data_IF_874044106182
#
_entry.id   IF_874044106182
#
_cell.length_a   1.000
_cell.length_b   1.000
_cell.length_c   1.000
_cell.angle_alpha   90.00
_cell.angle_beta   90.00
_cell.angle_gamma   90.00
#
_symmetry.space_group_name_H-M   'P 1'
#
loop_
_entity.id
_entity.type
_entity.pdbx_description
1 polymer ?
#
# COMPACT_ATOMS: atom_id res chain seq x y z
N UNK A 1 -17.11 -12.01 -18.72
CA UNK A 1 -15.58 -11.04 -18.78
C UNK A 1 -14.74 -11.38 -18.51
N UNK A 2 -13.61 -10.48 -18.94
CA UNK A 2 -12.38 -10.97 -19.79
C UNK A 2 -11.77 -10.92 -18.32
N UNK A 3 -11.19 -11.79 -17.38
CA UNK A 3 -10.54 -11.66 -16.35
C UNK A 3 -9.24 -10.97 -16.85
N UNK A 4 -8.78 -10.23 -16.11
CA UNK A 4 -7.64 -9.87 -16.03
C UNK A 4 -7.04 -8.44 -16.80
N UNK A 5 -8.81 -7.90 -17.48
CA UNK A 5 -8.52 -6.95 -18.49
C UNK A 5 -7.82 -5.04 -18.47
N UNK A 6 -6.87 -5.26 -18.74
CA UNK A 6 -6.54 -3.66 -17.97
C UNK A 6 -6.85 -2.76 -18.56
N UNK A 7 -7.75 -1.33 -18.14
CA UNK A 7 -7.86 -0.21 -18.82
C UNK A 7 -6.96 0.96 -19.08
N UNK A 8 -5.53 1.02 -17.97
CA UNK A 8 -4.89 1.99 -18.01
C UNK A 8 -3.66 1.59 -19.22
N UNK A 9 -3.50 2.61 -19.86
CA UNK A 9 -2.71 2.51 -20.89
C UNK A 9 -1.53 3.05 -20.45
N UNK A 10 -0.46 1.62 -21.16
CA UNK A 10 0.94 2.06 -20.76
C UNK A 10 1.75 3.28 -20.71
N UNK A 11 2.48 3.59 -19.62
CA UNK A 11 2.83 4.74 -19.97
C UNK A 11 2.11 6.41 -19.52
N UNK A 12 1.19 6.26 -19.42
CA UNK A 12 0.03 7.41 -18.78
C UNK A 12 -0.07 7.66 -17.78
N UNK A 13 0.27 6.52 -16.47
CA UNK A 13 -0.57 6.99 -14.92
C UNK A 13 0.33 8.15 -14.40
N UNK A 14 1.91 7.87 -14.59
CA UNK A 14 2.97 9.23 -13.49
C UNK A 14 2.29 10.25 -14.28
N UNK A 15 2.20 10.41 -15.45
CA UNK A 15 1.50 11.97 -16.15
C UNK A 15 0.57 11.99 -15.08
N UNK A 16 -0.76 11.69 -15.40
CA UNK A 16 -2.07 11.73 -14.61
C UNK A 16 -1.97 11.78 -13.01
N UNK A 17 -0.75 11.37 -12.32
CA UNK A 17 -0.70 11.46 -11.00
C UNK A 17 -0.12 12.76 -10.85
N UNK A 18 0.29 13.31 -11.69
CA UNK A 18 0.91 14.46 -11.50
C UNK A 18 0.46 15.63 -12.06
N UNK A 19 -0.64 15.79 -13.13
CA UNK A 19 -1.94 16.87 -13.25
C UNK A 19 -2.57 16.59 -11.91
N UNK A 20 -3.35 14.85 -11.85
CA UNK A 20 -4.17 15.30 -11.00
C UNK A 20 -3.71 15.72 -9.49
N UNK A 21 -2.52 15.34 -8.96
CA UNK A 21 -1.90 16.44 -7.92
C UNK A 21 -1.86 17.59 -7.78
N UNK A 22 -1.32 18.26 -8.92
CA UNK A 22 -1.81 19.41 -9.13
C UNK A 22 -2.83 20.14 -9.21
N UNK A 23 -4.11 19.06 -10.01
CA UNK A 23 -5.25 19.94 -9.91
C UNK A 23 -5.98 20.02 -8.62
N UNK A 24 -5.71 18.87 -7.45
CA UNK A 24 -6.63 18.72 -6.18
C UNK A 24 -6.07 19.14 -5.35
N UNK A 25 -4.86 19.95 -5.25
CA UNK A 25 -3.94 20.64 -4.48
C UNK A 25 -4.68 22.06 -5.01
N UNK A 26 -4.46 22.53 -6.23
CA UNK A 26 -5.21 23.71 -6.63
C UNK A 26 -7.12 23.77 -6.31
N UNK A 27 -7.43 23.00 -6.71
CA UNK A 27 -9.07 22.82 -5.89
C UNK A 27 -9.47 22.42 -4.66
N UNK A 28 -8.41 22.22 -3.89
CA UNK A 28 -8.95 22.07 -2.17
C UNK A 28 -8.92 21.11 -1.75
N UNK A 29 -8.87 19.53 -2.59
CA UNK A 29 -9.52 18.28 -2.28
C UNK A 29 -8.38 17.20 -2.27
N UNK A 30 -7.07 17.62 -2.03
CA UNK A 30 -5.82 16.83 -1.64
C UNK A 30 -5.53 17.96 -0.33
N UNK A 31 -5.53 17.13 0.45
CA UNK A 31 -4.77 18.02 2.25
C UNK A 31 -3.39 17.21 2.83
N UNK A 32 -2.38 17.67 1.63
CA UNK A 32 -1.25 17.49 1.91
C UNK A 32 -0.87 17.75 3.31
N UNK A 33 -0.11 16.50 4.36
CA UNK A 33 0.51 17.24 5.56
C UNK A 33 1.63 16.97 5.64
N UNK A 34 2.45 18.35 6.10
CA UNK A 34 3.57 18.60 5.51
C UNK A 34 4.49 17.92 6.81
N UNK A 35 5.61 17.63 6.54
CA UNK A 35 6.13 17.01 7.61
C UNK A 35 7.20 17.25 7.50
N UNK A 36 8.37 17.03 8.57
CA UNK A 36 9.80 17.48 8.86
C UNK A 36 10.46 16.05 9.17
N UNK A 37 11.57 15.44 8.80
CA UNK A 37 12.16 14.14 8.82
C UNK A 37 13.82 14.51 9.23
N UNK A 38 13.99 12.98 9.88
CA UNK A 38 15.27 12.56 10.32
C UNK A 38 15.52 11.28 10.15
N UNK A 39 16.80 11.03 10.55
CA UNK A 39 17.12 9.36 10.08
C UNK A 39 17.49 9.09 11.81
N UNK A 40 17.14 7.88 12.23
CA UNK A 40 17.46 7.20 12.92
C UNK A 40 18.18 5.66 12.39
N UNK A 41 19.53 5.18 13.18
CA UNK A 41 20.36 4.10 12.51
C UNK A 41 19.81 3.24 13.84
N UNK A 42 19.92 2.10 13.43
CA UNK A 42 19.44 0.67 14.45
C UNK A 42 19.97 -0.69 13.51
N UNK A 43 20.53 -1.27 13.90
CA UNK A 43 20.79 -3.00 13.40
C UNK A 43 21.18 -2.35 12.22
N UNK A 44 21.99 -1.70 11.73
CA UNK A 44 22.23 -1.40 10.16
C UNK A 44 21.23 -0.84 9.55
N UNK A 45 20.01 -0.27 9.76
CA UNK A 45 18.91 -0.17 9.59
C UNK A 45 18.83 2.12 9.32
N UNK A 46 18.94 2.43 8.42
CA UNK A 46 18.61 4.05 8.37
C UNK A 46 17.28 4.28 8.12
N UNK A 47 16.75 4.27 9.67
CA UNK A 47 15.07 4.65 10.12
C UNK A 47 14.77 6.15 9.20
N UNK A 48 13.54 5.75 8.52
CA UNK A 48 13.57 7.35 8.19
C UNK A 48 12.24 7.75 9.17
N UNK A 49 12.14 8.81 10.26
CA UNK A 49 11.46 9.23 10.84
C UNK A 49 10.50 10.54 10.36
N UNK A 50 9.21 10.27 9.61
CA UNK A 50 8.62 11.81 9.60
C UNK A 50 7.98 12.48 10.72
N UNK A 51 8.65 13.35 10.99
CA UNK A 51 7.79 14.06 11.89
C UNK A 51 6.39 15.20 11.41
N UNK A 52 5.60 14.79 11.74
CA UNK A 52 4.22 15.73 11.48
C UNK A 52 4.35 17.20 12.11
N UNK A 53 4.31 18.22 11.53
CA UNK A 53 3.65 19.57 12.08
C UNK A 53 2.26 19.94 11.75
N UNK A 54 1.70 20.03 13.13
CA UNK A 54 0.47 20.93 13.26
C UNK A 54 -0.57 19.69 12.83
N UNK A 55 -0.57 18.85 14.33
CA UNK A 55 -1.52 17.53 14.92
C UNK A 55 -2.78 18.18 14.61
N UNK A 56 -3.20 19.41 14.96
CA UNK A 56 -4.60 19.89 15.09
C UNK A 56 -5.61 19.63 13.44
N UNK A 57 -4.69 19.68 12.29
CA UNK A 57 -5.51 19.38 11.05
C UNK A 57 -6.04 17.87 11.07
N UNK A 58 -5.39 17.01 11.22
CA UNK A 58 -5.79 15.87 11.45
C UNK A 58 -7.19 14.79 12.18
N UNK A 59 -6.82 15.94 13.32
CA UNK A 59 -7.81 15.78 14.39
C UNK A 59 -9.27 15.84 14.19
N UNK A 60 -9.10 17.46 13.26
CA UNK A 60 -9.82 18.41 13.03
C UNK A 60 -11.49 17.42 11.61
N UNK A 61 -10.09 16.60 10.71
CA UNK A 61 -10.72 16.10 9.65
C UNK A 61 -11.45 15.01 10.30
N UNK A 62 -10.78 13.70 11.03
CA UNK A 62 -11.05 12.45 11.33
C UNK A 62 -12.84 13.67 12.31
N UNK A 63 -12.68 14.18 12.93
CA UNK A 63 -13.99 14.95 13.99
C UNK A 63 -15.10 14.89 13.24
N UNK A 64 -14.90 15.39 11.82
CA UNK A 64 -15.75 15.74 10.72
C UNK A 64 -16.50 14.41 10.14
N UNK A 65 -15.31 13.58 9.63
CA UNK A 65 -16.12 12.11 8.98
C UNK A 65 -16.79 11.61 10.23
N UNK A 66 -16.30 11.97 11.74
CA UNK A 66 -17.32 10.85 12.45
C UNK A 66 -18.57 11.03 12.87
N UNK A 67 -18.74 12.66 12.45
CA UNK A 67 -20.22 13.39 12.62
C UNK A 67 -20.85 13.07 11.24
N UNK A 68 -20.60 13.13 10.38
CA UNK A 68 -21.60 12.56 9.40
C UNK A 68 -21.63 10.72 9.24
N UNK A 69 -20.86 10.16 9.72
CA UNK A 69 -21.43 8.66 9.98
C UNK A 69 -22.19 8.67 11.43
N UNK A 70 -22.53 9.64 12.22
CA UNK A 70 -23.37 9.78 13.31
C UNK A 70 -24.39 9.98 12.72
N UNK A 71 -24.79 11.15 11.77
CA UNK A 71 -25.71 11.14 11.35
C UNK A 71 -26.90 10.69 10.36
N UNK A 72 -25.99 9.64 9.04
CA UNK A 72 -26.54 8.66 8.74
C UNK A 72 -27.07 7.62 9.11
N UNK A 73 -26.41 7.30 10.31
CA UNK A 73 -26.95 5.49 10.86
C UNK A 73 -26.13 4.88 9.74
N UNK A 74 -25.04 4.98 8.89
CA UNK A 74 -24.33 4.25 8.04
C UNK A 74 -23.58 4.17 8.20
N UNK A 75 -22.16 3.40 8.25
CA UNK A 75 -20.37 3.25 7.97
C UNK A 75 -20.19 4.46 6.68
N UNK A 76 -19.57 5.41 6.84
CA UNK A 76 -19.30 6.21 6.04
C UNK A 76 -17.95 5.58 5.35
N UNK A 77 -18.07 5.09 3.98
CA UNK A 77 -17.28 5.05 3.31
C UNK A 77 -16.86 5.74 2.43
N UNK A 78 -15.57 6.31 2.31
CA UNK A 78 -14.74 7.79 1.47
C UNK A 78 -14.61 6.95 -0.12
N UNK A 79 -14.83 5.61 0.13
CA UNK A 79 -14.24 4.97 -1.71
C UNK A 79 -15.69 5.05 -2.95
N UNK A 80 -16.84 5.12 -1.90
CA UNK A 80 -18.02 4.95 -2.16
C UNK A 80 -19.16 6.14 -1.83
N UNK A 81 -19.64 6.72 -3.21
CA UNK A 81 -18.83 7.06 -4.26
C UNK A 81 -17.46 7.61 -3.70
N UNK A 82 -16.04 7.28 -4.38
CA UNK A 82 -14.71 8.11 -3.93
C UNK A 82 -15.14 10.01 -4.83
N UNK A 83 -13.90 10.69 -4.49
CA UNK A 83 -14.42 11.83 -4.87
C UNK A 83 -13.17 11.97 -6.25
N UNK A 84 -14.28 12.76 -7.07
CA UNK A 84 -13.93 12.61 -8.67
C UNK A 84 -12.59 13.76 -8.73
N UNK A 85 -12.34 14.95 -8.01
CA UNK A 85 -11.16 15.58 -7.84
C UNK A 85 -10.06 15.01 -7.09
N UNK A 86 -9.84 13.48 -6.93
CA UNK A 86 -9.03 12.91 -6.01
C UNK A 86 -8.65 11.90 -7.25
N UNK A 87 -9.88 11.61 -8.34
CA UNK A 87 -9.74 10.04 -9.27
C UNK A 87 -8.55 10.70 -10.72
N UNK A 88 -7.64 9.24 -10.29
CA UNK A 88 -6.52 9.49 -11.47
C UNK A 88 -6.53 8.46 -12.28
N UNK A 89 -6.94 7.15 -12.22
CA UNK A 89 -7.74 6.39 -13.31
C UNK A 89 -8.16 5.89 -13.66
N UNK A 90 -9.05 4.96 -14.43
CA UNK A 90 -8.89 3.54 -14.71
C UNK A 90 -8.29 2.19 -15.00
N UNK A 91 -8.38 1.62 -13.62
CA UNK A 91 -6.93 0.80 -13.84
C UNK A 91 -7.46 -0.72 -14.53
N UNK A 92 -8.36 -0.77 -14.03
CA UNK A 92 -9.16 -2.06 -14.76
C UNK A 92 -11.16 -2.16 -14.35
N UNK A 93 -11.80 -2.84 -15.02
CA UNK A 93 -13.27 -3.25 -14.99
C UNK A 93 -13.18 -3.65 -13.20
N UNK A 94 -12.22 -4.07 -12.77
CA UNK A 94 -12.64 -4.08 -10.68
C UNK A 94 -11.73 -3.13 -9.99
N UNK A 95 -10.73 -2.16 -10.56
CA UNK A 95 -9.95 -1.59 -9.65
C UNK A 95 -10.08 0.28 -10.31
N UNK A 96 -9.68 0.86 -9.84
CA UNK A 96 -9.62 2.72 -9.96
C UNK A 96 -8.36 2.74 -8.58
N UNK A 97 -7.73 4.06 -9.53
CA UNK A 97 -6.76 4.64 -8.47
C UNK A 97 -7.29 5.87 -8.67
N UNK A 98 -6.87 6.07 -7.10
CA UNK A 98 -7.34 7.55 -6.94
C UNK A 98 -6.10 8.39 -5.99
N UNK A 99 -5.72 9.66 -5.74
CA UNK A 99 -4.95 10.19 -4.68
C UNK A 99 -5.70 10.13 -3.50
N UNK A 100 -4.59 9.41 -2.46
CA UNK A 100 -4.63 9.54 -0.64
C UNK A 100 -5.10 11.32 -0.75
N UNK A 101 -6.11 11.30 0.07
CA UNK A 101 -6.74 12.62 0.19
C UNK A 101 -6.08 13.18 1.56
N UNK A 102 -5.31 12.52 2.32
CA UNK A 102 -4.52 13.24 3.68
C UNK A 102 -2.96 12.30 3.50
N UNK A 103 -2.50 12.76 2.11
CA UNK A 103 -1.17 12.38 2.40
C UNK A 103 0.18 13.05 2.97
N UNK A 104 0.87 11.89 3.50
CA UNK A 104 1.77 12.39 3.80
C UNK A 104 2.91 12.28 3.36
N UNK A 105 3.49 11.14 2.26
CA UNK A 105 4.31 10.67 0.98
C UNK A 105 3.28 11.87 -0.27
N UNK A 106 4.08 12.82 -1.12
CA UNK A 106 3.53 13.23 -2.01
C UNK A 106 3.38 11.94 -3.21
N UNK A 107 2.76 12.00 -3.99
CA UNK A 107 1.78 11.32 -5.29
C UNK A 107 1.38 9.93 -4.81
N UNK A 108 0.94 9.80 -2.99
CA UNK A 108 0.31 8.74 -2.58
C UNK A 108 -1.08 8.18 -3.08
N UNK A 109 -1.00 7.32 -3.78
CA UNK A 109 -2.23 6.33 -4.60
C UNK A 109 -2.77 5.52 -3.90
N UNK A 110 -3.94 5.15 -3.60
CA UNK A 110 -5.17 4.04 -3.22
C UNK A 110 -5.56 3.65 -4.69
N UNK A 111 -5.00 2.21 -4.56
CA UNK A 111 -5.73 1.20 -5.85
C UNK A 111 -6.94 0.65 -4.83
N UNK A 112 -8.51 0.88 -5.25
CA UNK A 112 -9.37 0.77 -4.62
C UNK A 112 -10.01 -0.38 -5.63
N UNK A 113 -10.98 -1.31 -4.82
CA UNK A 113 -11.65 -1.82 -5.66
C UNK A 113 -13.39 -1.02 -5.78
N UNK A 114 -13.45 -1.53 -7.31
CA UNK A 114 -15.07 -1.02 -7.56
C UNK A 114 -15.99 -0.82 -6.51
N UNK A 115 -16.47 -2.38 -6.46
CA UNK A 115 -17.39 -2.60 -5.57
C UNK A 115 -16.75 -2.79 -4.16
N UNK A 116 -17.44 -2.83 -3.21
CA UNK A 116 -17.22 -3.01 -1.77
C UNK A 116 -17.04 -4.40 -1.57
N UNK A 117 -15.38 -4.63 -1.16
CA UNK A 117 -14.97 -5.73 -0.85
C UNK A 117 -14.42 -5.58 0.37
N UNK A 118 -14.27 -6.55 1.52
CA UNK A 118 -13.44 -6.48 2.80
C UNK A 118 -12.10 -6.16 2.66
N UNK A 119 -11.37 -5.26 3.18
CA UNK A 119 -10.11 -4.90 3.53
C UNK A 119 -9.43 -6.29 4.49
N UNK A 120 -10.10 -7.26 5.29
CA UNK A 120 -9.44 -8.20 5.40
C UNK A 120 -9.40 -9.71 3.93
N UNK A 121 -9.99 -9.40 3.41
CA UNK A 121 -10.45 -10.17 2.04
C UNK A 121 -9.12 -10.77 2.03
N UNK A 122 -8.51 -11.87 1.01
CA UNK A 122 -7.48 -12.43 0.31
C UNK A 122 -7.10 -11.70 -1.04
N UNK A 123 -5.83 -11.12 -0.87
CA UNK A 123 -5.32 -10.40 -2.47
C UNK A 123 -5.58 -11.45 -3.52
N UNK A 124 -6.37 -11.19 -4.63
CA UNK A 124 -6.44 -12.13 -5.85
C UNK A 124 -5.35 -11.39 -6.89
N UNK A 125 -5.67 -12.71 -7.91
CA UNK A 125 -5.10 -12.32 -9.41
C UNK A 125 -5.57 -10.08 -9.50
N UNK A 126 -6.68 -10.13 -9.24
CA UNK A 126 -7.10 -8.75 -9.60
C UNK A 126 -6.23 -7.65 -9.23
N UNK A 127 -6.52 -8.29 -7.40
CA UNK A 127 -5.31 -6.88 -6.62
C UNK A 127 -3.96 -7.04 -7.35
N UNK A 128 -3.39 -8.35 -7.63
CA UNK A 128 -2.00 -8.33 -8.54
C UNK A 128 -1.53 -7.64 -9.84
N UNK A 129 -3.02 -7.56 -10.56
CA UNK A 129 -2.68 -7.13 -11.84
C UNK A 129 -3.08 -5.68 -11.41
N UNK A 130 -3.91 -5.35 -10.85
CA UNK A 130 -3.97 -3.86 -10.60
C UNK A 130 -2.69 -3.11 -10.42
N UNK A 131 -2.01 -3.80 -9.33
CA UNK A 131 -0.34 -3.60 -8.28
C UNK A 131 0.39 -3.43 -9.67
N UNK A 132 1.09 -4.28 -10.18
CA UNK A 132 1.85 -4.55 -11.89
C UNK A 132 1.68 -3.64 -12.56
N UNK A 133 -0.17 -3.48 -12.95
CA UNK A 133 -0.53 -2.11 -13.78
C UNK A 133 0.38 -0.81 -13.39
N UNK A 134 0.39 -0.62 -12.36
CA UNK A 134 0.63 0.58 -12.08
C UNK A 134 1.90 0.87 -11.63
N UNK A 135 2.51 -0.46 -10.69
CA UNK A 135 4.45 -0.42 -10.87
C UNK A 135 4.63 -0.82 -12.36
N UNK A 136 4.71 -1.03 -13.16
CA UNK A 136 4.70 -0.98 -15.00
C UNK A 136 5.31 0.54 -15.18
N UNK A 137 4.76 1.15 -14.85
CA UNK A 137 4.67 2.78 -14.93
C UNK A 137 5.65 3.67 -14.22
N UNK A 138 5.95 3.31 -12.80
CA UNK A 138 6.65 4.06 -11.72
C UNK A 138 7.39 2.79 -11.38
N UNK A 139 8.74 3.22 -10.22
CA UNK A 139 8.91 2.75 -8.97
C UNK A 139 8.21 2.92 -7.97
N UNK A 140 7.57 2.06 -6.45
CA UNK A 140 6.82 2.16 -6.30
C UNK A 140 7.45 1.54 -4.88
N UNK A 141 6.45 1.54 -3.75
CA UNK A 141 6.17 0.38 -2.74
C UNK A 141 4.61 0.52 -2.63
N UNK A 142 4.12 -0.55 -3.30
CA UNK A 142 3.08 -1.12 -2.99
C UNK A 142 2.70 -1.80 -1.49
N UNK A 143 1.74 -1.48 -0.87
CA UNK A 143 1.40 -1.89 0.73
C UNK A 143 -0.12 -2.55 0.82
N UNK A 144 -0.26 -3.21 1.34
CA UNK A 144 -1.57 -4.02 1.82
C UNK A 144 -1.84 -4.28 3.60
N UNK A 145 -2.60 -3.23 4.37
CA UNK A 145 -2.74 -3.61 5.77
C UNK A 145 -4.00 -4.54 5.60
N UNK A 146 -4.32 -5.80 6.26
CA UNK A 146 -5.05 -6.44 5.94
C UNK A 146 -6.04 -6.50 7.74
N UNK A 147 -7.01 -5.72 7.64
CA UNK A 147 -7.91 -5.50 8.70
C UNK A 147 -7.26 -4.33 9.33
N UNK A 148 -8.02 -4.41 10.70
CA UNK A 148 -7.79 -3.23 11.44
C UNK A 148 -6.52 -3.44 12.11
N UNK A 149 -6.29 -4.65 12.52
CA UNK A 149 -4.83 -5.26 13.62
C UNK A 149 -3.82 -4.90 12.86
N UNK A 150 -4.10 -4.87 11.53
CA UNK A 150 -2.50 -4.49 10.87
C UNK A 150 -2.76 -3.17 10.30
N UNK A 151 -3.40 -2.32 11.05
CA UNK A 151 -3.01 -1.02 10.85
C UNK A 151 -3.62 0.00 9.81
N UNK A 152 -4.98 -0.84 8.98
CA UNK A 152 -5.94 -0.61 8.05
C UNK A 152 -6.97 0.60 8.84
N UNK A 153 -7.33 1.36 8.18
CA UNK A 153 -8.10 2.80 8.75
C UNK A 153 -9.39 2.53 7.75
N UNK A 154 -9.62 1.68 6.80
CA UNK A 154 -10.95 1.66 5.77
C UNK A 154 -11.06 0.45 5.86
N UNK A 155 -12.49 -0.24 5.49
CA UNK A 155 -13.07 -0.98 5.39
C UNK A 155 -12.71 -2.03 4.52
N UNK A 156 -13.24 -1.13 3.29
CA UNK A 156 -13.06 -1.32 1.62
C UNK A 156 -12.10 -1.58 1.08
N UNK A 157 -11.60 -2.97 0.41
CA UNK A 157 -10.61 -3.36 0.26
C UNK A 157 -9.72 -2.38 -1.09
N UNK A 158 -8.27 -1.94 -0.63
CA UNK A 158 -7.68 -0.89 -0.83
C UNK A 158 -6.03 -1.47 -0.88
N UNK A 159 -5.07 -1.21 -1.78
CA UNK A 159 -3.41 -1.35 -2.10
C UNK A 159 -3.08 0.07 -1.83
N UNK A 160 -2.23 0.51 -1.08
CA UNK A 160 -1.51 1.82 -1.09
C UNK A 160 -0.30 1.85 -2.31
N UNK A 161 0.26 2.86 -2.66
CA UNK A 161 1.31 2.94 -3.40
C UNK A 161 1.78 4.19 -3.59
N UNK A 162 3.07 4.16 -2.78
CA UNK A 162 3.72 5.54 -2.76
C UNK A 162 5.32 5.28 -3.99
N UNK A 163 5.48 6.52 -4.55
CA UNK A 163 6.76 6.53 -5.77
C UNK A 163 7.97 6.28 -4.69
N UNK A 164 8.82 5.71 -5.21
CA UNK A 164 10.36 6.10 -5.05
C UNK A 164 10.90 7.11 -5.33
N UNK A 165 11.94 7.75 -5.05
CA UNK A 165 12.55 7.43 -3.00
C UNK A 165 11.25 7.74 -2.03
N UNK A 166 11.60 6.69 -1.37
CA UNK A 166 11.20 6.81 0.52
C UNK A 166 11.76 8.02 0.80
N UNK A 167 12.98 7.72 0.36
CA UNK A 167 14.34 8.93 1.68
C UNK A 167 14.96 9.53 0.78
N UNK A 168 15.24 10.82 0.74
CA UNK A 168 16.34 11.83 0.25
C UNK A 168 17.03 11.45 0.08
N UNK A 169 18.07 10.57 0.79
CA UNK A 169 19.56 9.95 0.71
C UNK A 169 19.18 8.65 0.71
N UNK A 170 20.12 8.02 0.41
CA UNK A 170 20.75 6.57 0.61
C UNK A 170 19.95 5.18 0.24
N UNK A 171 19.43 4.37 0.61
CA UNK A 171 18.65 3.10 0.28
C UNK A 171 17.15 3.78 -0.11
N UNK A 172 16.42 3.43 -1.32
CA UNK A 172 15.27 4.08 -1.54
C UNK A 172 13.97 3.56 -0.85
N UNK A 173 14.20 2.48 0.02
CA UNK A 173 13.64 1.66 0.97
C UNK A 173 14.37 1.74 2.03
N UNK A 174 14.34 1.73 3.08
CA UNK A 174 15.04 1.57 4.17
C UNK A 174 15.23 -0.12 4.48
N UNK A 175 14.17 -0.91 4.63
CA UNK A 175 14.11 -2.09 4.84
C UNK A 175 14.93 -3.04 4.16
N UNK A 176 15.25 -2.67 3.02
CA UNK A 176 16.20 -3.29 1.72
C UNK A 176 17.63 -3.78 2.45
N UNK A 177 17.78 -2.50 3.43
CA UNK A 177 19.21 -2.85 4.14
C UNK A 177 19.17 -4.71 5.01
N UNK A 178 18.04 -4.83 5.52
CA UNK A 178 17.76 -5.96 5.82
C UNK A 178 18.17 -7.45 5.01
N UNK A 179 16.83 -7.05 3.99
CA UNK A 179 16.74 -8.10 2.74
C UNK A 179 17.70 -8.50 2.56
N UNK A 180 19.14 -7.79 1.68
CA UNK A 180 19.86 -7.92 1.39
C UNK A 180 20.87 -9.11 1.94
N UNK A 181 20.37 -9.04 2.96
CA UNK A 181 21.25 -10.12 4.26
C UNK A 181 20.51 -11.37 4.75
N UNK A 182 19.45 -11.45 4.03
CA UNK A 182 18.74 -12.47 4.29
C UNK A 182 18.98 -13.80 3.23
N UNK A 183 18.69 -15.18 4.10
CA UNK A 183 19.10 -16.10 4.06
C UNK A 183 17.96 -16.57 3.19
N UNK A 184 18.22 -17.56 1.84
CA UNK A 184 17.27 -18.00 1.27
C UNK A 184 16.99 -19.54 2.06
N UNK A 185 16.16 -19.74 2.25
CA UNK A 185 15.59 -21.61 2.62
C UNK A 185 14.78 -21.63 1.33
N UNK A 186 15.12 -22.30 0.08
CA UNK A 186 13.94 -22.44 -1.14
C UNK A 186 13.75 -21.36 -1.59
N UNK A 187 12.57 -20.58 -2.03
CA UNK A 187 11.64 -20.24 -2.09
C UNK A 187 11.51 -18.52 -1.85
N UNK A 188 11.40 -18.77 -0.08
CA UNK A 188 11.47 -17.92 0.78
C UNK A 188 12.67 -17.25 1.92
N UNK A 189 12.61 -16.36 2.50
CA UNK A 189 13.92 -15.78 3.24
C UNK A 189 13.64 -15.64 4.53
N UNK A 190 13.66 -15.29 5.82
CA UNK A 190 13.96 -14.95 6.64
C UNK A 190 15.05 -14.06 7.00
N UNK A 191 15.23 -13.09 8.06
CA UNK A 191 16.28 -12.46 8.40
C UNK A 191 16.61 -12.64 10.14
N UNK A 192 17.39 -13.03 11.06
CA UNK A 192 17.62 -13.33 12.00
C UNK A 192 17.55 -11.77 12.69
N UNK A 193 17.89 -10.46 12.30
CA UNK A 193 17.94 -9.31 12.40
C UNK A 193 16.30 -8.80 12.68
N UNK A 194 15.53 -9.15 12.26
CA UNK A 194 13.94 -8.72 12.37
C UNK A 194 13.19 -9.67 13.61
N UNK A 195 13.19 -8.70 14.84
CA UNK A 195 12.87 -9.59 15.80
C UNK A 195 10.94 -10.03 15.87
N UNK A 196 10.77 -10.22 14.53
CA UNK A 196 9.40 -10.45 14.86
C UNK A 196 9.10 -11.64 13.18
N UNK A 197 8.17 -12.26 13.23
CA UNK A 197 7.40 -13.18 12.13
C UNK A 197 7.25 -12.71 11.31
N UNK A 198 8.20 -12.85 10.22
CA UNK A 198 8.11 -12.25 8.33
C UNK A 198 8.15 -13.64 7.35
N UNK A 199 8.16 -13.22 6.31
CA UNK A 199 8.64 -13.92 5.21
C UNK A 199 8.81 -12.91 3.98
N UNK A 200 9.63 -13.31 3.36
CA UNK A 200 10.37 -12.40 1.98
C UNK A 200 10.81 -13.80 1.04
N UNK A 201 10.64 -12.91 -0.63
CA UNK A 201 10.51 -13.60 -1.43
C UNK A 201 10.70 -12.52 -2.59
N UNK A 202 11.88 -12.63 -3.29
CA UNK A 202 12.25 -12.18 -4.28
C UNK A 202 11.21 -12.39 -5.74
N UNK A 203 10.78 -11.26 -6.09
CA UNK A 203 9.99 -10.53 -7.61
C UNK A 203 11.21 -11.04 -8.54
N UNK A 204 10.54 -10.57 -9.87
CA UNK A 204 11.01 -10.13 -11.45
C UNK A 204 10.85 -9.02 -11.52
N UNK A 205 11.76 -7.34 -11.74
CA UNK A 205 11.53 -6.77 -12.26
C UNK A 205 10.71 -6.59 -13.59
N UNK A 206 11.89 -7.47 -13.98
CA UNK A 206 11.06 -7.50 -15.75
C UNK A 206 9.77 -8.29 -16.49
N UNK A 207 9.27 -9.00 -14.94
CA UNK A 207 7.69 -9.00 -15.26
C UNK A 207 6.70 -7.86 -15.46
N UNK A 208 6.86 -6.38 -15.19
CA UNK A 208 6.27 -4.93 -15.86
C UNK A 208 5.99 -5.59 -17.11
N UNK A 209 6.19 -5.80 -17.86
CA UNK A 209 6.26 -5.88 -18.82
C UNK A 209 5.08 -6.89 -19.57
N UNK A 210 4.55 -7.54 -18.62
CA UNK A 210 3.43 -8.61 -18.95
C UNK A 210 2.99 -8.43 -17.70
N UNK A 211 1.70 -7.33 -17.19
CA UNK A 211 1.55 -6.93 -15.92
C UNK A 211 0.30 -8.32 -15.20
N UNK A 212 -0.57 -9.02 -15.71
CA UNK A 212 -1.33 -9.85 -15.72
C UNK A 212 -0.44 -11.19 -15.33
N UNK A 213 0.52 -11.27 -16.10
CA UNK A 213 1.27 -12.61 -15.96
C UNK A 213 2.49 -12.95 -14.57
N UNK A 214 2.72 -11.75 -14.49
CA UNK A 214 3.44 -10.86 -13.37
C UNK A 214 2.37 -11.02 -11.93
N UNK A 215 1.02 -10.78 -12.70
CA UNK A 215 0.25 -10.93 -10.83
C UNK A 215 0.07 -12.76 -10.79
N UNK A 216 -0.35 -13.55 -11.73
CA UNK A 216 -0.16 -14.93 -11.45
C UNK A 216 1.11 -15.57 -10.64
N UNK A 217 2.45 -15.30 -11.03
CA UNK A 217 3.33 -15.38 -10.27
C UNK A 217 3.47 -14.87 -8.96
N UNK A 218 2.87 -13.56 -8.61
CA UNK A 218 2.96 -13.39 -7.70
C UNK A 218 1.81 -13.63 -6.67
N UNK A 219 0.98 -13.80 -7.28
CA UNK A 219 -0.02 -14.83 -6.56
C UNK A 219 0.04 -16.02 -5.71
N UNK A 220 1.12 -16.72 -6.60
CA UNK A 220 1.61 -18.11 -5.96
C UNK A 220 2.72 -17.78 -4.93
N UNK A 221 3.29 -16.77 -4.96
CA UNK A 221 4.22 -16.44 -3.98
C UNK A 221 3.54 -15.58 -2.70
N UNK A 222 2.45 -15.03 -3.03
CA UNK A 222 1.90 -14.14 -2.08
C UNK A 222 1.19 -15.67 -1.28
N UNK A 223 0.83 -16.45 -1.57
CA UNK A 223 0.39 -17.81 -1.04
C UNK A 223 1.55 -18.89 -0.24
N UNK A 224 2.66 -18.91 -0.87
CA UNK A 224 3.59 -19.20 -0.12
C UNK A 224 4.28 -18.52 0.74
N UNK A 225 4.38 -17.27 1.04
CA UNK A 225 4.54 -16.51 2.07
C UNK A 225 3.77 -16.56 2.95
N UNK A 226 2.37 -16.66 2.56
CA UNK A 226 1.26 -16.27 4.01
C UNK A 226 1.52 -18.06 4.94
N UNK A 227 1.79 -19.30 3.91
CA UNK A 227 2.22 -20.24 4.44
C UNK A 227 3.60 -20.19 5.58
N UNK A 228 4.08 -19.48 4.84
CA UNK A 228 5.28 -19.46 5.47
C UNK A 228 5.47 -18.95 6.59
N UNK A 229 4.48 -17.88 7.00
CA UNK A 229 4.31 -17.34 8.11
C UNK A 229 3.32 -17.74 9.19
N UNK A 230 2.72 -18.90 8.82
CA UNK A 230 1.88 -19.64 9.55
C UNK A 230 0.38 -18.88 9.56
N UNK A 231 -0.14 -18.04 8.29
CA UNK A 231 -1.27 -17.66 8.13
C UNK A 231 -1.83 -18.58 7.46
N UNK A 232 -3.52 -18.83 7.57
CA UNK A 232 -3.95 -20.00 6.68
C UNK A 232 -4.54 -19.33 5.58
N UNK A 233 -4.70 -20.58 4.23
CA UNK A 233 -4.52 -20.00 2.70
C UNK A 233 -6.22 -19.68 2.25
N UNK A 234 -7.20 -20.60 3.76
CA UNK A 234 -8.62 -20.40 3.55
C UNK A 234 -9.24 -19.00 4.53
N UNK A 235 -8.31 -18.47 5.19
CA UNK A 235 -8.92 -17.31 6.54
C UNK A 235 -8.30 -16.32 6.23
N UNK A 236 -8.81 -15.47 6.47
CA UNK A 236 -8.30 -13.78 6.32
C UNK A 236 -7.69 -14.07 7.50
N UNK A 237 -6.55 -13.10 7.84
CA UNK A 237 -6.13 -12.66 8.67
C UNK A 237 -5.39 -11.63 9.07
N UNK A 238 -4.98 -10.89 10.21
CA UNK A 238 -4.43 -10.01 10.10
C UNK A 238 -2.68 -9.50 9.56
N UNK A 239 -2.38 -9.07 8.71
CA UNK A 239 -1.27 -9.17 8.03
C UNK A 239 -0.37 -7.69 7.31
N UNK A 240 0.31 -7.31 7.22
CA UNK A 240 1.17 -6.60 6.38
C UNK A 240 1.53 -7.33 5.24
N UNK A 241 1.27 -6.67 3.61
CA UNK A 241 2.07 -6.90 2.91
C UNK A 241 2.75 -5.66 2.55
N UNK A 242 4.54 -5.51 1.73
CA UNK A 242 4.70 -4.59 0.94
C UNK A 242 5.31 -5.37 -0.06
N UNK A 243 5.56 -4.73 -1.50
CA UNK A 243 5.85 -5.21 -2.47
C UNK A 243 6.48 -4.07 -3.32
N UNK A 244 7.37 -4.40 -3.75
CA UNK A 244 8.25 -3.94 -5.07
C UNK A 244 8.14 -4.49 -6.85
N UNK A 245 9.02 -3.63 -7.54
CA UNK A 245 9.36 -5.11 -8.69
C UNK A 245 10.03 -5.70 -8.33
N UNK A 246 10.92 -5.91 -7.69
CA UNK A 246 11.82 -6.80 -7.24
C UNK A 246 11.73 -7.64 -5.74
N UNK A 247 10.99 -7.33 -5.20
CA UNK A 247 10.28 -8.40 -4.20
C UNK A 247 9.24 -8.57 -3.23
N UNK A 248 8.37 -8.80 -2.56
CA UNK A 248 7.49 -9.22 -1.40
C UNK A 248 7.82 -9.41 -0.38
N UNK A 249 7.02 -9.03 0.59
CA UNK A 249 7.59 -9.16 2.30
C UNK A 249 5.90 -9.20 2.84
N UNK A 250 5.94 -10.33 4.00
CA UNK A 250 4.87 -10.64 4.20
C UNK A 250 4.94 -10.34 5.74
N UNK A 251 4.08 -9.71 6.51
CA UNK A 251 4.39 -9.94 8.21
C UNK A 251 3.05 -10.01 8.57
N UNK A 252 2.83 -11.01 9.18
CA UNK A 252 1.92 -11.38 10.30
C UNK A 252 1.56 -10.12 11.86
N UNK A 253 0.21 -9.72 12.09
CA UNK A 253 0.35 -8.62 12.99
C UNK A 253 -0.49 -9.11 13.83
N UNK A 254 -0.12 -9.14 15.72
CA UNK A 254 -0.81 -9.29 16.79
C UNK A 254 -1.48 -8.34 16.86
N UNK A 255 -1.27 -6.60 16.71
CA UNK A 255 -1.77 -5.34 17.66
C UNK A 255 -1.76 -4.50 16.54
N UNK A 256 -2.31 -3.20 16.29
CA UNK A 256 -2.08 -2.14 15.44
C UNK A 256 -1.26 -1.17 16.16
N UNK A 257 -0.95 -1.15 17.59
CA UNK A 257 0.12 -0.15 17.86
C UNK A 257 1.19 -1.07 19.06
N UNK A 258 2.23 -0.41 18.60
CA UNK A 258 3.14 -0.68 19.48
C UNK A 258 3.45 0.80 20.62
N UNK A 259 2.74 0.73 22.03
CA UNK A 259 2.66 1.42 22.52
C UNK A 259 2.23 2.58 22.03
N UNK A 260 2.62 4.08 21.94
CA UNK A 260 1.80 4.85 21.47
C UNK A 260 1.99 4.98 19.84
N UNK A 261 2.55 4.41 19.45
CA UNK A 261 2.81 4.39 17.98
C UNK A 261 1.59 3.49 17.08
N UNK A 262 0.92 3.50 16.45
CA UNK A 262 0.54 3.29 15.61
C UNK A 262 1.18 2.77 14.18
N UNK A 263 1.46 1.30 14.03
CA UNK A 263 1.74 0.50 12.90
C UNK A 263 1.65 0.01 12.17
N UNK A 264 1.44 0.16 10.45
CA UNK A 264 1.06 -0.03 9.42
C UNK A 264 2.48 -1.03 8.36
N UNK A 265 2.20 -1.43 7.44
CA UNK A 265 3.37 -1.29 6.78
C UNK A 265 3.92 -0.41 5.86
#
# INVERSE_FOLDING_TARGET
MAQGKILLKPGTLWTSVKERTEYALQCGALLSIPTEFEFVEQDGVRFLVRILSNLNRKKAAKKKQEKQSATSGEEFNPFLPYEEDLFVADISDTHVCILNKFNVVDYHLLIITRGFEEQESLLTLEDFTAMWACLADFDGLAFYNSGKTAGASQRHKHLQLVPQPLAPSGLQIPIEALLTSAQFQNSNATSAKLPFVHAFAPLNSNWVRSPLAAAQETLEIYHTLRHAVGLDDKQSGAYNLLATREWMLIVPRSQEHFQSISVNS
#
